data_IF_511877988637
#
_entry.id   IF_511877988637
#
_cell.length_a   1.000
_cell.length_b   1.000
_cell.length_c   1.000
_cell.angle_alpha   90.00
_cell.angle_beta   90.00
_cell.angle_gamma   90.00
#
_symmetry.space_group_name_H-M   'P 1'
#
loop_
_entity.id
_entity.type
_entity.pdbx_description
1 polymer ?
#
# COMPACT_ATOMS: atom_id res chain seq x y z
N UNK A 1 -8.87 -43.40 5.33
CA UNK A 1 -10.47 -42.27 5.44
C UNK A 1 -9.10 -41.39 4.61
N UNK A 2 -10.26 -40.59 4.09
CA UNK A 2 -9.96 -39.26 3.11
C UNK A 2 -10.58 -38.59 4.01
N UNK A 3 -9.60 -37.34 4.61
CA UNK A 3 -10.36 -36.23 5.52
C UNK A 3 -10.45 -35.43 4.76
N UNK A 4 -12.65 -35.33 4.37
CA UNK A 4 -13.48 -34.35 4.03
C UNK A 4 -12.62 -33.23 3.87
N UNK A 5 -12.31 -32.68 4.92
CA UNK A 5 -11.74 -31.13 5.45
C UNK A 5 -10.75 -30.63 4.04
N UNK A 6 -9.95 -31.16 4.14
CA UNK A 6 -9.35 -31.20 2.44
C UNK A 6 -10.00 -31.22 1.34
N UNK A 7 -10.76 -31.20 0.99
CA UNK A 7 -11.44 -31.70 -0.38
C UNK A 7 -12.37 -30.41 -0.75
N UNK A 8 -12.57 -29.99 -2.42
CA UNK A 8 -13.21 -29.00 -2.88
C UNK A 8 -14.89 -29.12 -1.90
N UNK A 9 -15.40 -29.11 -1.06
CA UNK A 9 -16.49 -28.56 -0.90
C UNK A 9 -17.48 -27.22 -1.35
N UNK A 10 -17.94 -27.87 -2.84
CA UNK A 10 -18.93 -26.56 -3.38
C UNK A 10 -19.76 -26.10 -2.07
N UNK A 11 -20.50 -26.63 -1.89
CA UNK A 11 -21.88 -26.28 -0.79
C UNK A 11 -21.39 -25.41 -0.01
N UNK A 12 -20.13 -25.88 0.85
CA UNK A 12 -19.53 -25.07 1.73
C UNK A 12 -18.60 -23.65 1.09
N UNK A 13 -18.42 -23.99 0.34
CA UNK A 13 -17.75 -22.36 -0.65
C UNK A 13 -18.81 -21.37 -1.17
N UNK A 14 -19.16 -22.08 -1.31
CA UNK A 14 -20.77 -21.42 -1.77
C UNK A 14 -21.33 -20.42 -0.50
N UNK A 15 -21.77 -21.39 0.38
CA UNK A 15 -22.21 -20.72 1.32
C UNK A 15 -21.25 -19.43 2.33
N UNK A 16 -19.99 -19.95 2.45
CA UNK A 16 -19.45 -18.90 2.70
C UNK A 16 -19.12 -17.58 1.57
N UNK A 17 -19.03 -17.73 0.55
CA UNK A 17 -19.29 -16.49 -0.24
C UNK A 17 -20.94 -15.68 0.08
N UNK A 18 -21.75 -16.65 -0.05
CA UNK A 18 -22.70 -15.93 0.69
C UNK A 18 -23.14 -15.34 1.86
N UNK A 19 -22.48 -15.87 3.20
CA UNK A 19 -21.94 -14.36 4.31
C UNK A 19 -21.09 -13.76 3.93
N UNK A 20 -20.26 -13.73 3.04
CA UNK A 20 -19.30 -12.70 2.69
C UNK A 20 -20.12 -11.20 2.08
N UNK A 21 -21.27 -11.79 1.17
CA UNK A 21 -21.99 -10.80 0.28
C UNK A 21 -23.01 -10.06 0.91
N UNK A 22 -24.22 -11.14 2.06
CA UNK A 22 -24.18 -10.59 2.93
C UNK A 22 -23.97 -9.88 4.19
N UNK A 23 -22.83 -9.64 4.38
CA UNK A 23 -22.59 -8.62 5.48
C UNK A 23 -21.76 -7.48 4.77
N UNK A 24 -21.33 -8.02 3.24
CA UNK A 24 -20.95 -6.63 2.55
C UNK A 24 -22.36 -5.87 2.41
N UNK A 25 -23.22 -6.33 1.90
CA UNK A 25 -24.24 -5.70 1.52
C UNK A 25 -25.09 -5.04 3.19
N UNK A 26 -25.28 -5.90 4.19
CA UNK A 26 -26.00 -5.17 5.52
C UNK A 26 -25.02 -5.87 6.38
N UNK A 27 -24.40 -4.76 7.24
CA UNK A 27 -23.27 -5.03 8.12
C UNK A 27 -23.90 -5.22 9.21
N UNK A 28 -23.89 -6.16 9.73
CA UNK A 28 -24.50 -6.72 11.47
C UNK A 28 -23.56 -5.67 12.40
N UNK A 29 -22.19 -5.63 12.38
CA UNK A 29 -21.52 -5.17 13.19
C UNK A 29 -21.10 -5.81 14.01
N UNK A 30 -21.53 -7.06 14.70
CA UNK A 30 -21.07 -7.71 16.07
C UNK A 30 -19.94 -7.47 16.49
N UNK A 31 -19.98 -7.28 17.85
CA UNK A 31 -18.74 -7.75 18.63
C UNK A 31 -17.98 -9.07 18.32
N UNK A 32 -16.67 -8.66 18.31
CA UNK A 32 -15.72 -10.41 18.23
C UNK A 32 -16.07 -11.21 19.48
N UNK A 33 -16.85 -12.37 18.94
CA UNK A 33 -17.55 -13.59 19.97
C UNK A 33 -16.24 -14.51 19.95
N UNK A 34 -15.14 -14.76 20.34
CA UNK A 34 -14.51 -15.70 20.42
C UNK A 34 -13.79 -16.35 22.04
N UNK A 35 -14.23 -17.71 21.62
CA UNK A 35 -13.26 -17.69 23.02
C UNK A 35 -12.07 -17.66 23.67
N UNK A 36 -11.98 -17.29 24.90
CA UNK A 36 -10.52 -16.94 25.63
C UNK A 36 -9.54 -18.17 25.75
N UNK A 37 -9.51 -19.59 25.15
CA UNK A 37 -8.89 -20.08 24.78
C UNK A 37 -9.49 -21.26 23.53
N UNK A 38 -8.11 -21.81 23.24
CA UNK A 38 -8.27 -22.94 22.26
C UNK A 38 -9.33 -23.86 22.99
N UNK A 39 -10.79 -24.10 21.62
CA UNK A 39 -11.87 -25.06 21.71
C UNK A 39 -10.46 -26.01 22.04
N UNK A 40 -11.54 -27.06 23.01
CA UNK A 40 -10.88 -28.47 22.86
C UNK A 40 -11.85 -29.78 21.87
N UNK A 41 -12.79 -29.15 21.23
CA UNK A 41 -13.61 -29.51 20.37
C UNK A 41 -14.25 -28.44 19.15
N UNK A 42 -13.82 -28.95 18.21
CA UNK A 42 -14.55 -27.77 16.81
C UNK A 42 -15.92 -27.71 16.59
N UNK A 43 -16.78 -26.90 16.34
CA UNK A 43 -18.27 -26.52 16.01
C UNK A 43 -17.68 -26.97 14.51
N UNK A 44 -17.29 -27.29 13.51
CA UNK A 44 -17.21 -27.29 12.66
C UNK A 44 -16.64 -26.07 11.03
N UNK A 45 -16.94 -26.49 9.96
CA UNK A 45 -15.92 -25.56 9.49
C UNK A 45 -17.50 -23.92 8.97
N UNK A 46 -18.31 -24.45 8.94
CA UNK A 46 -19.43 -24.01 8.69
C UNK A 46 -20.14 -23.01 9.65
N UNK A 47 -19.93 -23.52 10.73
CA UNK A 47 -20.38 -22.61 12.04
C UNK A 47 -19.40 -21.62 12.84
N UNK A 48 -17.90 -22.50 12.10
CA UNK A 48 -17.20 -21.01 12.61
C UNK A 48 -16.83 -19.62 11.62
N UNK A 49 -17.06 -20.39 10.45
CA UNK A 49 -17.70 -18.62 9.31
C UNK A 49 -18.85 -18.16 9.81
N UNK A 50 -20.03 -18.68 9.97
CA UNK A 50 -20.86 -18.13 10.40
C UNK A 50 -20.39 -17.47 11.87
N UNK A 51 -19.87 -17.74 12.88
CA UNK A 51 -19.51 -17.32 13.81
C UNK A 51 -18.65 -15.65 13.94
N UNK A 52 -18.21 -15.99 12.81
CA UNK A 52 -16.55 -14.99 12.38
C UNK A 52 -17.30 -13.58 11.47
N UNK A 53 -18.06 -13.92 10.84
CA UNK A 53 -18.25 -13.18 9.76
C UNK A 53 -19.28 -11.95 10.26
N UNK A 54 -19.98 -11.95 11.02
CA UNK A 54 -20.97 -10.49 11.71
C UNK A 54 -19.65 -9.95 12.25
N UNK A 55 -18.69 -10.34 12.70
CA UNK A 55 -17.81 -9.13 13.19
C UNK A 55 -16.76 -9.22 12.52
N UNK A 56 -15.91 -9.89 11.79
CA UNK A 56 -14.79 -9.78 11.36
C UNK A 56 -15.19 -9.19 9.45
N UNK A 57 -16.14 -9.48 8.96
CA UNK A 57 -16.91 -9.05 7.63
C UNK A 57 -17.92 -7.67 8.17
N UNK A 58 -18.58 -7.95 9.04
CA UNK A 58 -19.87 -7.06 9.84
C UNK A 58 -18.93 -5.44 9.91
N UNK A 59 -17.79 -6.00 10.90
CA UNK A 59 -17.26 -4.84 11.65
C UNK A 59 -16.23 -4.21 10.75
N UNK A 60 -15.76 -4.84 9.63
CA UNK A 60 -15.06 -3.72 9.12
C UNK A 60 -15.44 -2.70 8.00
N UNK A 61 -14.39 -1.28 8.22
CA UNK A 61 -15.11 -0.38 7.62
C UNK A 61 -14.55 -0.70 6.08
N UNK A 62 -15.60 0.07 5.39
CA UNK A 62 -15.89 -0.16 3.87
C UNK A 62 -14.87 0.69 3.53
N UNK A 63 -13.78 0.48 3.00
CA UNK A 63 -12.37 1.23 2.23
C UNK A 63 -13.48 1.75 0.63
N UNK A 64 -14.12 1.64 -0.02
CA UNK A 64 -14.79 1.34 -1.35
C UNK A 64 -16.53 2.70 -0.95
N UNK A 65 -16.54 2.59 0.25
CA UNK A 65 -17.50 3.44 0.51
C UNK A 65 -16.95 5.46 0.12
N UNK A 66 -18.07 6.15 -0.38
CA UNK A 66 -18.05 6.90 -0.88
C UNK A 66 -17.49 8.27 0.18
N UNK A 67 -18.10 7.91 1.00
CA UNK A 67 -17.03 8.83 2.37
C UNK A 67 -15.80 8.42 3.00
N UNK A 68 -15.06 7.30 2.45
CA UNK A 68 -14.04 7.08 2.72
C UNK A 68 -12.74 7.64 2.13
N UNK A 69 -11.84 8.77 2.93
CA UNK A 69 -10.94 9.43 2.18
C UNK A 69 -9.54 9.30 3.46
N UNK A 70 -9.33 8.16 3.70
CA UNK A 70 -8.59 8.24 4.85
C UNK A 70 -6.80 7.97 5.11
N UNK A 71 -6.82 6.54 4.59
CA UNK A 71 -5.69 5.99 5.05
C UNK A 71 -5.40 5.61 3.60
N UNK A 72 -4.16 5.31 3.37
CA UNK A 72 -3.52 4.73 1.92
C UNK A 72 -3.77 3.48 1.71
N UNK A 73 -5.09 3.08 2.10
CA UNK A 73 -5.49 2.05 1.95
C UNK A 73 -7.19 1.82 1.03
N UNK A 74 -6.41 0.99 -0.31
CA UNK A 74 -7.83 1.00 -1.72
C UNK A 74 -8.62 0.40 -1.17
N UNK A 75 -10.02 0.29 -1.85
CA UNK A 75 -10.54 -1.50 -2.03
C UNK A 75 -10.00 -2.15 -3.26
N UNK A 76 -9.97 -3.31 -2.91
CA UNK A 76 -9.70 -4.15 -3.69
C UNK A 76 -10.61 -4.42 -5.29
N UNK A 77 -10.41 -4.90 -6.23
CA UNK A 77 -11.10 -5.37 -7.26
C UNK A 77 -11.84 -6.70 -6.93
N UNK A 78 -13.01 -6.76 -7.39
CA UNK A 78 -13.80 -8.44 -6.83
C UNK A 78 -12.85 -10.06 -7.67
N UNK A 79 -12.03 -9.33 -8.75
CA UNK A 79 -11.17 -10.35 -9.41
C UNK A 79 -9.95 -10.80 -8.76
N UNK A 80 -9.62 -9.61 -8.20
CA UNK A 80 -8.26 -9.83 -7.30
C UNK A 80 -8.82 -11.02 -5.63
N UNK A 81 -10.22 -10.28 -5.75
CA UNK A 81 -10.90 -11.50 -4.23
C UNK A 81 -10.86 -13.33 -5.09
N UNK A 82 -11.81 -13.29 -6.09
CA UNK A 82 -11.35 -14.78 -7.04
C UNK A 82 -9.96 -14.65 -6.81
N UNK A 83 -9.24 -14.70 -7.34
CA UNK A 83 -8.29 -15.43 -7.71
C UNK A 83 -7.11 -15.52 -6.53
N UNK A 84 -7.28 -14.70 -5.52
CA UNK A 84 -7.03 -15.17 -4.02
C UNK A 84 -7.30 -16.13 -3.22
N UNK A 85 -8.43 -16.40 -3.56
CA UNK A 85 -8.99 -18.07 -3.49
C UNK A 85 -8.30 -18.69 -4.30
N UNK A 86 -7.90 -18.86 -5.24
CA UNK A 86 -7.24 -20.04 -5.97
C UNK A 86 -6.06 -19.89 -5.79
N UNK A 87 -4.83 -18.73 -4.91
CA UNK A 87 -3.71 -18.95 -4.26
C UNK A 87 -3.86 -19.64 -3.08
N UNK A 88 -4.84 -19.68 -2.33
CA UNK A 88 -5.06 -20.39 -1.40
C UNK A 88 -5.39 -21.71 -1.45
N UNK A 89 -6.63 -22.29 -2.25
CA UNK A 89 -6.63 -23.08 -2.63
C UNK A 89 -5.36 -24.29 -2.98
N UNK A 90 -4.78 -23.55 -4.17
CA UNK A 90 -3.61 -24.19 -4.28
C UNK A 90 -2.35 -23.93 -3.34
N UNK A 91 -2.29 -23.50 -2.79
CA UNK A 91 -1.34 -23.54 -1.69
C UNK A 91 0.34 -23.43 -2.27
N UNK A 92 0.77 -23.11 -3.15
CA UNK A 92 1.93 -22.98 -4.14
C UNK A 92 2.86 -22.63 -3.21
N UNK A 93 3.71 -22.56 -3.18
CA UNK A 93 5.06 -22.15 -2.67
C UNK A 93 6.51 -21.93 -3.86
N UNK A 94 6.77 -20.89 -4.02
CA UNK A 94 7.35 -20.41 -5.60
C UNK A 94 8.73 -20.46 -4.98
N UNK A 95 9.00 -21.06 -4.04
CA UNK A 95 10.59 -21.40 -3.59
C UNK A 95 10.74 -22.77 -3.99
N UNK A 96 9.70 -23.95 -4.49
CA UNK A 96 9.87 -25.22 -5.31
C UNK A 96 9.02 -24.68 -6.51
N UNK A 97 10.59 -25.23 -7.93
CA UNK A 97 9.46 -25.53 -8.94
C UNK A 97 8.28 -26.27 -9.38
N UNK A 98 8.79 -27.20 -8.61
CA UNK A 98 7.89 -28.35 -8.61
C UNK A 98 6.76 -28.44 -8.12
N UNK A 99 6.40 -26.93 -7.18
CA UNK A 99 5.02 -26.93 -6.50
C UNK A 99 4.47 -25.79 -7.03
N UNK A 100 5.05 -25.24 -7.59
CA UNK A 100 4.74 -23.65 -8.27
C UNK A 100 5.05 -23.59 -9.88
N UNK A 101 4.75 -24.79 -10.83
CA UNK A 101 5.84 -24.41 -12.00
C UNK A 101 5.44 -22.95 -12.67
N UNK A 102 4.31 -22.54 -12.88
CA UNK A 102 3.70 -21.38 -13.68
C UNK A 102 3.57 -20.40 -12.51
N UNK A 103 3.11 -20.41 -11.26
CA UNK A 103 3.23 -19.52 -10.60
C UNK A 103 4.36 -18.72 -10.66
N UNK A 104 5.79 -19.01 -10.65
CA UNK A 104 7.00 -18.58 -10.12
C UNK A 104 7.03 -17.61 -11.94
N UNK A 105 6.95 -18.17 -13.29
CA UNK A 105 6.85 -17.34 -14.33
C UNK A 105 5.51 -16.40 -14.49
N UNK A 106 4.63 -16.28 -13.87
CA UNK A 106 3.99 -15.31 -13.79
C UNK A 106 4.70 -14.68 -12.76
N UNK A 107 4.89 -14.65 -11.89
CA UNK A 107 5.17 -13.43 -11.03
C UNK A 107 6.69 -12.41 -11.64
N UNK A 108 7.81 -13.70 -12.87
CA UNK A 108 8.50 -13.00 -13.67
C UNK A 108 7.78 -12.04 -14.59
N UNK A 109 6.68 -12.62 -15.37
CA UNK A 109 5.93 -11.61 -16.05
C UNK A 109 5.15 -10.55 -15.56
N UNK A 110 4.88 -10.30 -14.72
CA UNK A 110 4.47 -9.49 -13.89
C UNK A 110 5.13 -8.27 -13.72
N UNK A 111 6.66 -8.32 -13.16
CA UNK A 111 7.48 -8.13 -13.02
C UNK A 111 8.42 -7.15 -14.45
N UNK A 112 7.88 -8.36 -14.94
CA UNK A 112 8.40 -7.85 -16.59
C UNK A 112 7.55 -6.54 -17.06
N UNK A 113 6.18 -6.37 -16.48
CA UNK A 113 5.34 -5.96 -17.40
C UNK A 113 5.52 -4.22 -16.67
N UNK A 114 5.84 -4.30 -15.35
CA UNK A 114 5.74 -3.49 -14.86
C UNK A 114 7.34 -2.54 -14.45
N UNK A 115 8.34 -3.11 -14.74
CA UNK A 115 10.04 -2.59 -14.64
C UNK A 115 9.74 -1.58 -15.27
N UNK A 116 9.54 -1.29 -16.39
CA UNK A 116 9.91 -0.62 -17.86
C UNK A 116 9.31 0.87 -16.96
N UNK A 117 8.05 1.23 -16.79
CA UNK A 117 7.55 2.06 -16.39
C UNK A 117 8.19 3.28 -15.51
N UNK A 118 9.13 2.20 -14.59
CA UNK A 118 10.50 3.14 -13.76
C UNK A 118 11.86 2.90 -14.16
N UNK A 119 11.96 2.78 -15.03
CA UNK A 119 13.22 2.39 -16.05
C UNK A 119 14.39 1.23 -15.56
N UNK A 120 13.46 0.29 -14.63
CA UNK A 120 14.17 -1.18 -13.98
C UNK A 120 14.02 -2.27 -15.16
N UNK A 121 15.72 -3.21 -15.13
CA UNK A 121 15.66 -4.55 -16.04
C UNK A 121 14.57 -5.37 -15.75
N UNK A 122 14.52 -5.06 -14.20
CA UNK A 122 13.71 -6.18 -13.30
C UNK A 122 13.48 -6.15 -11.65
N UNK A 123 13.65 -7.41 -11.13
CA UNK A 123 13.22 -7.21 -9.81
C UNK A 123 12.08 -8.57 -9.34
N UNK A 124 11.50 -8.55 -8.04
CA UNK A 124 10.19 -9.36 -7.49
C UNK A 124 9.42 -8.61 -6.70
N UNK A 125 8.78 -9.84 -6.28
CA UNK A 125 7.47 -9.39 -5.74
C UNK A 125 7.64 -9.75 -3.91
N UNK A 126 7.34 -8.90 -3.09
CA UNK A 126 7.50 -8.71 -1.48
C UNK A 126 6.67 -8.07 -0.53
N UNK A 127 6.48 -9.09 0.50
CA UNK A 127 4.91 -9.13 1.41
C UNK A 127 4.91 -7.28 1.43
N UNK A 128 5.44 -6.46 1.09
CA UNK A 128 4.97 -4.48 1.40
C UNK A 128 6.41 -4.20 1.16
N UNK A 129 6.16 -3.07 1.06
CA UNK A 129 7.08 -2.00 0.71
C UNK A 129 8.28 -1.56 1.70
N UNK A 130 8.24 -1.95 3.04
CA UNK A 130 8.69 -2.31 3.80
C UNK A 130 10.24 -3.27 3.70
N UNK A 131 9.66 -4.24 3.38
CA UNK A 131 10.41 -5.51 3.24
C UNK A 131 11.28 -4.86 1.34
N UNK A 132 10.66 -4.23 0.59
CA UNK A 132 11.56 -3.23 -0.59
C UNK A 132 12.53 -2.70 -0.11
N UNK A 133 12.01 -1.88 0.51
CA UNK A 133 13.08 -1.07 0.76
C UNK A 133 14.36 -1.89 1.34
N UNK A 134 14.16 -2.75 3.12
CA UNK A 134 15.14 -3.51 2.99
C UNK A 134 15.85 -4.02 2.45
N UNK A 135 15.21 -5.04 1.11
CA UNK A 135 15.91 -5.66 0.17
C UNK A 135 16.94 -4.42 -1.01
N UNK A 136 16.43 -3.38 -1.08
CA UNK A 136 16.84 -2.60 -1.63
C UNK A 136 18.43 -2.12 -1.24
N UNK A 137 18.20 -1.53 -0.05
CA UNK A 137 19.33 -1.18 1.31
C UNK A 137 20.18 -2.21 1.33
N UNK A 138 19.36 -3.48 1.20
CA UNK A 138 20.55 -4.83 1.32
C UNK A 138 21.50 -4.87 0.04
N UNK A 139 21.03 -4.74 -0.96
CA UNK A 139 21.24 -5.19 -1.99
C UNK A 139 22.47 -3.90 -2.17
N UNK A 140 22.60 -2.79 -2.03
CA UNK A 140 23.29 -1.52 -1.95
C UNK A 140 24.68 -1.80 -0.72
N UNK A 141 24.09 -2.41 0.40
CA UNK A 141 25.35 -3.09 1.09
C UNK A 141 26.38 -3.90 0.66
N UNK A 142 25.88 -5.18 0.14
CA UNK A 142 26.55 -5.52 -0.15
C UNK A 142 27.32 -5.44 -2.19
N UNK A 143 26.63 -4.79 -2.79
CA UNK A 143 27.47 -4.73 -3.84
C UNK A 143 28.34 -3.60 -3.78
N UNK A 144 28.40 -2.38 -2.76
CA UNK A 144 28.84 -1.16 -3.09
C UNK A 144 29.41 -1.21 -1.85
N UNK A 145 29.01 -1.80 -0.41
CA UNK A 145 29.34 -1.84 0.74
C UNK A 145 29.21 -0.54 1.23
N UNK A 146 28.05 0.31 1.26
CA UNK A 146 27.31 1.42 1.80
C UNK A 146 27.33 1.37 3.64
N UNK A 147 27.76 2.77 3.54
CA UNK A 147 27.86 2.40 5.76
C UNK A 147 26.65 3.24 5.95
N UNK A 148 26.27 4.11 5.25
CA UNK A 148 24.94 5.13 5.51
C UNK A 148 23.88 5.24 4.81
N UNK A 149 22.69 5.37 5.28
CA UNK A 149 21.25 5.96 4.78
C UNK A 149 20.96 6.97 4.59
N UNK A 150 20.94 7.74 3.93
CA UNK A 150 20.43 9.31 3.84
C UNK A 150 18.97 9.18 3.00
N UNK A 151 17.99 10.25 3.97
CA UNK A 151 16.87 10.31 3.29
C UNK A 151 16.35 11.51 4.05
N UNK A 152 15.54 12.40 3.72
CA UNK A 152 14.69 13.71 3.89
C UNK A 152 13.95 13.13 5.43
N UNK A 153 13.49 14.07 6.38
CA UNK A 153 13.15 13.93 7.19
C UNK A 153 11.11 13.16 6.97
N UNK A 154 10.59 13.60 6.05
CA UNK A 154 9.51 13.14 5.74
C UNK A 154 9.55 11.26 4.96
N UNK A 155 10.62 10.74 5.01
CA UNK A 155 10.88 9.63 4.59
C UNK A 155 9.84 8.52 5.62
N UNK A 156 9.75 7.61 5.01
CA UNK A 156 8.80 6.49 5.74
C UNK A 156 9.53 5.53 6.76
N UNK A 157 8.95 4.86 7.70
CA UNK A 157 9.65 4.73 8.94
C UNK A 157 9.87 3.68 8.86
N UNK A 158 10.28 2.74 7.83
CA UNK A 158 10.55 1.51 6.95
C UNK A 158 12.06 1.78 6.73
N UNK A 159 12.54 2.86 5.99
CA UNK A 159 13.45 3.62 5.73
C UNK A 159 14.91 3.48 6.86
N UNK A 160 14.50 3.85 8.01
CA UNK A 160 15.53 4.41 9.55
C UNK A 160 15.23 2.73 9.71
N UNK A 161 14.48 2.06 9.88
CA UNK A 161 14.15 0.93 10.40
C UNK A 161 15.31 -0.08 9.23
N UNK A 162 14.88 -0.01 7.66
CA UNK A 162 16.10 -1.31 7.19
C UNK A 162 17.26 -0.35 7.42
N UNK A 163 17.91 0.94 7.65
CA UNK A 163 18.85 1.07 8.24
C UNK A 163 19.42 0.18 8.89
N UNK A 164 18.78 0.42 10.41
CA UNK A 164 18.77 -0.32 11.85
C UNK A 164 19.15 -1.93 11.69
N UNK A 165 18.21 -2.38 10.58
CA UNK A 165 18.27 -4.07 10.67
C UNK A 165 19.60 -4.23 9.65
N UNK A 166 20.21 -3.47 8.47
CA UNK A 166 21.22 -3.69 8.51
C UNK A 166 22.50 -3.61 8.53
N UNK A 167 22.70 -2.56 9.90
CA UNK A 167 23.58 -2.06 10.43
C UNK A 167 24.27 -0.88 10.05
N UNK A 168 23.11 -0.24 9.37
CA UNK A 168 23.92 1.42 8.63
C UNK A 168 23.56 1.93 9.32
N UNK A 169 23.94 3.45 9.41
CA UNK A 169 23.68 4.56 10.01
C UNK A 169 22.36 5.13 9.09
N UNK A 170 21.81 5.94 9.95
CA UNK A 170 20.90 6.56 9.24
C UNK A 170 20.93 8.31 9.65
N UNK A 171 21.04 8.78 8.23
CA UNK A 171 21.07 10.17 8.09
C UNK A 171 19.62 10.82 8.21
N UNK A 172 18.85 12.17 8.27
CA UNK A 172 18.10 12.66 7.67
C UNK A 172 18.81 13.95 7.33
N UNK A 173 18.06 14.33 6.01
CA UNK A 173 19.31 15.22 5.02
C UNK A 173 17.87 16.01 4.83
N UNK A 174 18.34 17.43 4.49
CA UNK A 174 17.63 18.19 3.26
C UNK A 174 17.97 17.43 1.91
N UNK A 175 17.34 17.08 1.11
CA UNK A 175 17.78 16.39 -0.51
C UNK A 175 18.65 17.22 -1.30
N UNK A 176 18.29 18.69 -1.08
CA UNK A 176 18.52 19.64 -1.76
C UNK A 176 20.21 20.31 -1.57
N UNK A 177 20.86 19.62 -0.32
CA UNK A 177 22.34 19.78 0.53
C UNK A 177 22.62 18.27 1.27
N UNK A 178 22.83 17.59 0.45
CA UNK A 178 22.59 16.06 1.42
C UNK A 178 23.86 15.67 2.03
N UNK A 179 25.20 16.60 1.61
CA UNK A 179 26.52 16.48 1.91
C UNK A 179 26.74 15.32 0.55
N UNK A 180 28.52 14.43 1.54
CA UNK A 180 28.91 13.64 0.86
C UNK A 180 28.12 12.59 0.96
N UNK A 181 27.84 11.64 -0.26
CA UNK A 181 26.96 10.57 -0.64
C UNK A 181 27.93 9.80 -1.13
N UNK A 182 29.39 9.37 -1.33
CA UNK A 182 29.79 8.60 -1.60
C UNK A 182 29.96 6.86 -1.07
N UNK A 183 29.20 7.11 -0.32
CA UNK A 183 29.35 5.77 0.51
C UNK A 183 27.84 5.85 1.35
N UNK A 184 27.29 6.38 0.58
CA UNK A 184 25.67 6.29 1.11
C UNK A 184 24.88 6.01 0.00
N UNK A 185 23.65 5.30 0.63
CA UNK A 185 22.28 5.15 -0.03
C UNK A 185 21.63 6.41 -0.07
N UNK A 186 21.63 6.69 -0.68
CA UNK A 186 20.31 7.94 -1.09
C UNK A 186 18.69 7.50 -1.43
N UNK A 187 18.31 7.71 -0.71
CA UNK A 187 16.48 7.03 -0.25
C UNK A 187 15.87 8.49 -0.60
N UNK A 188 15.06 8.55 -2.20
CA UNK A 188 13.92 9.50 -1.89
C UNK A 188 12.59 9.00 -2.00
N UNK A 189 11.47 9.74 -1.51
CA UNK A 189 10.49 9.29 -1.58
C UNK A 189 9.61 9.97 -2.56
N UNK A 190 8.87 9.08 -3.41
CA UNK A 190 7.64 9.77 -4.27
C UNK A 190 6.33 9.54 -3.47
N UNK A 191 5.49 10.60 -3.23
CA UNK A 191 4.79 10.37 -2.42
C UNK A 191 4.80 10.23 -0.73
N UNK A 192 5.56 11.18 -0.09
CA UNK A 192 5.05 11.53 1.61
C UNK A 192 3.92 10.46 1.95
N UNK A 193 4.17 10.36 3.16
CA UNK A 193 2.95 9.75 4.00
C UNK A 193 1.94 11.08 4.41
N UNK A 194 2.64 12.14 4.88
CA UNK A 194 1.99 13.10 5.18
C UNK A 194 1.22 13.96 4.20
N UNK A 195 2.34 14.55 3.58
CA UNK A 195 1.53 15.46 2.33
C UNK A 195 1.40 15.33 0.88
N UNK A 196 2.15 13.96 0.91
CA UNK A 196 2.05 13.03 -0.77
C UNK A 196 3.20 14.02 -1.46
N UNK A 197 4.02 14.60 -0.62
CA UNK A 197 5.17 15.29 -1.25
C UNK A 197 5.98 14.79 -2.58
N UNK A 198 6.72 15.26 -3.15
CA UNK A 198 7.41 14.30 -3.77
C UNK A 198 9.41 14.64 -3.66
N UNK A 199 9.80 13.98 -3.37
CA UNK A 199 11.08 14.29 -3.05
C UNK A 199 12.09 14.59 -4.95
N UNK A 200 13.17 15.30 -4.40
CA UNK A 200 13.62 15.97 -6.10
C UNK A 200 14.30 14.33 -6.46
N UNK A 201 13.79 13.49 -7.48
CA UNK A 201 13.94 12.40 -7.69
C UNK A 201 15.29 12.09 -8.68
N UNK A 202 15.62 12.99 -9.18
CA UNK A 202 16.49 13.61 -9.93
C UNK A 202 18.17 13.80 -9.10
N UNK A 203 17.79 14.15 -7.75
CA UNK A 203 19.02 14.03 -6.39
C UNK A 203 19.98 13.12 -6.58
N UNK A 204 20.98 13.60 -6.05
CA UNK A 204 22.29 12.94 -5.54
C UNK A 204 22.99 11.85 -6.48
N UNK A 205 23.42 12.76 -7.53
CA UNK A 205 23.93 11.60 -8.69
C UNK A 205 25.36 10.95 -8.43
N UNK A 206 25.56 11.31 -7.22
CA UNK A 206 27.49 11.09 -6.64
C UNK A 206 26.95 9.96 -5.60
N UNK A 207 25.55 9.85 -5.15
CA UNK A 207 25.16 8.46 -4.27
C UNK A 207 25.69 7.53 -4.79
N UNK A 208 26.64 6.45 -4.11
CA UNK A 208 27.05 5.17 -4.24
C UNK A 208 25.81 4.16 -4.35
N UNK A 209 24.60 4.91 -3.99
CA UNK A 209 23.15 4.14 -4.29
C UNK A 209 22.00 4.54 -3.94
N UNK A 210 21.12 5.02 -5.40
CA UNK A 210 19.58 5.67 -5.68
C UNK A 210 18.74 5.01 -5.47
N UNK A 211 18.17 4.61 -4.26
CA UNK A 211 16.91 3.81 -4.22
C UNK A 211 15.79 5.08 -4.33
N UNK A 212 14.33 4.78 -4.85
CA UNK A 212 13.45 5.08 -4.54
C UNK A 212 12.07 5.00 -4.21
N UNK A 213 11.81 5.14 -2.49
CA UNK A 213 10.30 4.34 -1.68
C UNK A 213 9.29 5.04 -2.78
N UNK A 214 8.68 4.76 -3.61
CA UNK A 214 7.53 4.86 -4.55
C UNK A 214 6.49 3.92 -4.25
N UNK A 215 6.22 3.85 -2.75
CA UNK A 215 5.38 3.13 -2.48
C UNK A 215 3.99 3.60 -1.94
N UNK A 216 3.65 4.48 -2.42
CA UNK A 216 2.60 5.55 -2.56
C UNK A 216 2.40 5.58 -4.28
N UNK A 217 3.26 6.60 -4.84
CA UNK A 217 3.18 7.56 -5.93
C UNK A 217 3.59 6.78 -6.78
N UNK A 218 4.29 5.63 -7.00
CA UNK A 218 4.56 5.09 -7.87
C UNK A 218 3.93 4.70 -8.96
N UNK A 219 2.19 4.24 -8.86
CA UNK A 219 1.81 3.58 -9.72
C UNK A 219 1.15 5.00 -10.83
N UNK A 220 1.82 5.99 -10.58
CA UNK A 220 1.36 7.43 -11.59
C UNK A 220 1.97 7.33 -12.87
N UNK A 221 3.22 6.61 -13.08
CA UNK A 221 3.98 6.66 -13.97
C UNK A 221 3.21 5.18 -14.73
N UNK A 222 2.09 4.95 -14.70
CA UNK A 222 1.12 4.06 -15.53
C UNK A 222 0.45 5.43 -16.43
N UNK A 223 0.38 6.27 -15.66
CA UNK A 223 -0.68 7.54 -16.09
C UNK A 223 0.11 8.26 -17.26
N UNK A 224 -0.98 8.47 -18.63
CA UNK A 224 0.05 9.76 -19.35
C UNK A 224 0.12 10.80 -18.89
N UNK A 225 -1.38 11.45 -17.92
CA UNK A 225 -1.34 12.66 -17.17
C UNK A 225 -0.14 12.77 -15.99
N UNK A 226 -0.15 11.46 -15.42
CA UNK A 226 0.60 12.42 -14.35
C UNK A 226 1.93 11.90 -13.89
N UNK A 227 2.00 11.06 -14.91
CA UNK A 227 3.50 10.52 -15.04
C UNK A 227 5.02 11.29 -14.82
N UNK A 228 4.52 12.52 -15.37
CA UNK A 228 5.98 13.49 -15.14
C UNK A 228 5.81 14.07 -13.80
N UNK A 229 4.82 13.40 -12.96
CA UNK A 229 4.97 14.18 -11.35
C UNK A 229 6.62 13.62 -10.52
N UNK A 230 6.80 12.08 -11.34
CA UNK A 230 7.96 11.29 -11.29
C UNK A 230 8.96 10.99 -11.91
N UNK A 231 9.02 12.44 -12.42
CA UNK A 231 10.58 12.66 -13.35
C UNK A 231 11.79 12.30 -12.85
N UNK A 232 13.04 11.44 -13.05
CA UNK A 232 13.81 11.10 -12.64
C UNK A 232 14.01 9.67 -11.22
N UNK A 233 12.54 9.46 -11.85
CA UNK A 233 12.85 7.85 -10.75
C UNK A 233 13.71 6.89 -11.90
N UNK A 234 13.75 7.27 -13.34
CA UNK A 234 14.27 6.31 -13.73
C UNK A 234 15.99 6.33 -13.72
N UNK A 235 15.84 7.00 -13.26
CA UNK A 235 17.73 7.53 -12.76
C UNK A 235 17.77 6.70 -11.57
N UNK A 236 16.97 6.04 -10.92
CA UNK A 236 17.32 5.09 -9.60
C UNK A 236 18.23 3.94 -9.73
N UNK A 237 18.71 3.25 -8.48
CA UNK A 237 19.34 1.87 -9.23
C UNK A 237 18.40 1.27 -8.61
N UNK A 238 17.33 1.41 -7.64
CA UNK A 238 16.39 0.46 -7.55
C UNK A 238 15.02 1.66 -6.98
N UNK A 239 13.53 0.87 -6.75
CA UNK A 239 12.52 1.39 -6.92
C UNK A 239 11.64 0.56 -6.00
N UNK A 240 10.53 0.84 -4.61
CA UNK A 240 10.09 0.71 -4.14
C UNK A 240 8.78 0.49 -4.58
N UNK A 241 7.46 -0.50 -5.08
CA UNK A 241 6.15 -0.09 -5.28
C UNK A 241 4.96 -0.86 -4.39
N UNK A 242 4.42 -0.18 -3.59
CA UNK A 242 3.20 -0.81 -3.42
C UNK A 242 2.19 -1.43 -4.18
N UNK A 243 1.92 -2.74 -4.04
CA UNK A 243 0.81 -3.11 -5.09
C UNK A 243 -0.47 -2.75 -4.48
N UNK A 244 -0.48 -3.19 -2.97
CA UNK A 244 -1.65 -3.03 -2.32
C UNK A 244 -1.89 -1.59 -1.88
N UNK A 245 -1.48 -0.67 -2.73
CA UNK A 245 -1.86 1.01 -2.83
C UNK A 245 -2.62 1.33 -4.23
N UNK A 246 -1.95 2.18 -4.70
CA UNK A 246 -2.59 2.64 -5.88
C UNK A 246 -2.67 1.37 -7.31
N UNK A 247 -2.28 0.34 -7.15
CA UNK A 247 -2.40 -1.15 -8.14
C UNK A 247 -3.51 -1.98 -7.22
N UNK A 248 -4.54 -1.51 -6.04
CA UNK A 248 -5.20 -1.72 -6.05
C UNK A 248 -5.44 -3.40 -5.43
N UNK A 249 -4.43 -3.92 -5.24
CA UNK A 249 -4.11 -5.11 -4.65
C UNK A 249 -4.40 -5.33 -3.29
N UNK A 250 -4.64 -6.67 -2.68
CA UNK A 250 -4.65 -7.17 -1.31
C UNK A 250 -3.72 -7.17 -0.96
N UNK A 251 -3.46 -7.13 0.87
CA UNK A 251 -2.07 -6.82 1.15
C UNK A 251 -1.15 -7.60 0.85
N UNK A 252 -0.13 -7.23 1.20
CA UNK A 252 1.44 -8.30 1.11
C UNK A 252 1.52 -8.30 -0.38
N UNK A 253 1.49 -6.98 -0.83
CA UNK A 253 1.26 -6.87 -2.54
C UNK A 253 2.61 -5.96 -2.44
N UNK A 254 4.07 -5.72 -3.10
CA UNK A 254 4.82 -4.87 -3.07
C UNK A 254 5.99 -5.42 -3.98
N UNK A 255 6.41 -4.67 -5.19
CA UNK A 255 7.42 -4.97 -5.96
C UNK A 255 9.02 -4.06 -5.33
N UNK A 256 9.87 -5.13 -5.03
CA UNK A 256 11.48 -4.59 -5.78
C UNK A 256 12.27 -4.30 -6.98
N UNK A 257 12.32 -3.40 -7.37
CA UNK A 257 12.86 -2.97 -9.12
C UNK A 257 14.25 -2.41 -8.84
N UNK A 258 15.02 -3.13 -9.56
CA UNK A 258 16.26 -3.07 -9.86
C UNK A 258 16.52 -2.52 -11.22
N UNK A 259 17.70 -1.51 -11.53
CA UNK A 259 18.35 -0.91 -12.76
C UNK A 259 18.95 -1.99 -13.44
N UNK A 260 19.56 -2.84 -12.66
CA UNK A 260 20.69 -4.13 -12.83
C UNK A 260 19.77 -5.35 -12.08
N UNK A 261 18.93 -5.64 -11.94
CA UNK A 261 18.52 -6.94 -11.58
C UNK A 261 19.31 -8.14 -11.00
N UNK A 262 19.76 -8.60 -12.86
CA UNK A 262 20.65 -9.72 -12.23
C UNK A 262 22.08 -9.59 -11.20
N UNK A 263 22.27 -7.85 -11.42
CA UNK A 263 23.62 -7.58 -10.60
C UNK A 263 23.05 -7.70 -9.03
N UNK A 264 22.39 -7.03 -8.52
CA UNK A 264 21.93 -7.00 -7.49
C UNK A 264 20.91 -8.33 -7.16
N UNK A 265 20.28 -9.38 -7.66
CA UNK A 265 19.73 -10.52 -6.98
C UNK A 265 21.08 -11.30 -6.94
N UNK A 266 21.95 -11.36 -7.72
CA UNK A 266 23.34 -12.11 -7.42
C UNK A 266 24.10 -11.59 -6.78
N UNK A 267 23.84 -10.80 -5.82
CA UNK A 267 24.61 -9.84 -4.44
C UNK A 267 23.50 -10.41 -3.16
N UNK A 268 22.84 -10.67 -3.59
CA UNK A 268 21.46 -11.29 -2.37
C UNK A 268 20.88 -12.59 -2.73
N UNK A 269 21.53 -13.24 -3.22
CA UNK A 269 20.81 -14.80 -3.25
C UNK A 269 21.85 -15.74 -2.68
N UNK A 270 20.63 -16.72 -2.01
CA UNK A 270 21.62 -18.09 -1.42
C UNK A 270 21.19 -19.05 -1.91
N UNK A 271 22.02 -20.07 -2.52
CA UNK A 271 22.00 -21.55 -2.67
C UNK A 271 22.05 -22.56 -1.71
N UNK A 272 21.08 -23.13 -1.76
CA UNK A 272 21.53 -24.69 -0.98
C UNK A 272 21.27 -26.09 -2.11
N UNK A 273 21.92 -27.41 -1.10
CA UNK A 273 21.60 -28.47 -2.18
C UNK A 273 20.34 -29.08 -2.29
N UNK A 274 19.30 -28.51 -1.91
CA UNK A 274 17.42 -28.74 -2.04
C UNK A 274 17.11 -27.77 -2.87
N UNK A 275 17.89 -26.65 -2.99
CA UNK A 275 17.33 -25.83 -4.28
C UNK A 275 17.41 -25.57 -5.69
N UNK A 276 16.32 -26.04 -6.22
CA UNK A 276 16.50 -25.96 -7.53
C UNK A 276 17.33 -24.90 -8.33
N UNK A 277 16.86 -23.86 -7.44
CA UNK A 277 17.71 -22.41 -8.16
C UNK A 277 18.13 -21.55 -6.89
N UNK A 278 18.95 -20.26 -6.85
CA UNK A 278 19.12 -19.94 -5.67
C UNK A 278 17.63 -19.25 -5.07
N UNK A 279 17.64 -18.92 -3.84
CA UNK A 279 16.77 -18.33 -3.25
C UNK A 279 16.89 -16.82 -3.05
N UNK A 280 16.12 -15.70 -3.43
CA UNK A 280 16.39 -13.99 -3.71
C UNK A 280 15.81 -13.69 -2.87
N UNK A 281 16.51 -12.50 -1.83
CA UNK A 281 16.06 -11.80 -1.13
C UNK A 281 15.54 -12.73 -0.09
N UNK A 282 14.54 -12.15 1.16
CA UNK A 282 14.07 -12.45 2.49
C UNK A 282 13.95 -13.19 2.76
N UNK A 283 12.81 -13.10 1.63
CA UNK A 283 11.72 -14.87 1.64
C UNK A 283 12.50 -15.95 0.95
N UNK A 284 12.18 -17.02 2.17
CA UNK A 284 12.33 -18.51 2.04
C UNK A 284 10.92 -19.28 1.17
N UNK A 285 10.20 -19.56 1.95
CA UNK A 285 8.77 -20.21 1.75
C UNK A 285 7.85 -19.36 1.58
N UNK A 286 7.36 -18.94 0.05
CA UNK A 286 6.24 -18.09 -0.02
C UNK A 286 5.29 -18.41 -1.58
N UNK A 287 4.02 -17.64 -1.28
CA UNK A 287 2.95 -17.77 -2.29
C UNK A 287 3.09 -17.48 -3.61
N UNK A 288 2.30 -17.15 -4.13
CA UNK A 288 1.99 -16.64 -5.97
C UNK A 288 1.35 -15.23 -5.26
N UNK A 289 1.80 -14.31 -4.76
CA UNK A 289 1.27 -13.36 -4.71
C UNK A 289 1.16 -12.43 -5.74
N UNK A 290 1.88 -12.68 -7.17
CA UNK A 290 1.67 -12.08 -7.82
C UNK A 290 0.06 -12.58 -8.77
N UNK A 291 -0.59 -13.27 -8.44
CA UNK A 291 -1.97 -14.06 -8.98
C UNK A 291 -3.08 -12.70 -9.23
N UNK A 292 -3.16 -12.45 -7.70
CA UNK A 292 -3.79 -11.18 -7.82
C UNK A 292 -3.80 -9.89 -8.56
N UNK A 293 -2.76 -9.79 -8.67
CA UNK A 293 -2.17 -8.67 -9.69
C UNK A 293 -1.95 -8.54 -10.54
N UNK A 294 -1.68 -9.74 -11.67
CA UNK A 294 -1.63 -10.47 -13.08
C UNK A 294 -3.19 -10.39 -13.24
N UNK A 295 -4.12 -10.59 -12.54
CA UNK A 295 -5.70 -10.58 -13.21
C UNK A 295 -6.03 -9.47 -13.06
N UNK A 296 -5.92 -8.51 -12.13
CA UNK A 296 -6.08 -7.04 -12.08
C UNK A 296 -5.53 -6.59 -13.27
N UNK A 297 -4.46 -6.43 -14.02
CA UNK A 297 -3.62 -5.81 -14.80
C UNK A 297 -4.44 -6.53 -16.24
N UNK A 298 -4.72 -7.92 -16.48
CA UNK A 298 -5.13 -8.54 -17.43
C UNK A 298 -6.63 -7.93 -17.64
N UNK A 299 -7.30 -7.84 -16.67
CA UNK A 299 -8.93 -7.08 -16.78
C UNK A 299 -8.74 -5.94 -16.82
N UNK A 300 -7.85 -4.90 -16.10
CA UNK A 300 -8.11 -3.31 -16.72
C UNK A 300 -6.71 -2.95 -18.07
N UNK A 301 -5.81 -3.57 -18.02
CA UNK A 301 -4.60 -3.11 -18.95
C UNK A 301 -3.90 -2.08 -18.34
N UNK A 302 -3.40 -1.05 -19.07
CA UNK A 302 -2.46 -0.02 -18.25
C UNK A 302 -3.42 0.81 -18.60
N UNK A 303 -4.54 1.31 -19.48
CA UNK A 303 -5.31 2.06 -19.54
C UNK A 303 -6.17 2.21 -18.30
N UNK A 304 -7.25 1.25 -18.43
CA UNK A 304 -7.80 0.98 -17.01
C UNK A 304 -7.13 0.82 -15.63
N UNK A 305 -5.87 0.97 -15.25
CA UNK A 305 -5.76 0.94 -14.42
C UNK A 305 -5.10 2.61 -14.42
N UNK A 306 -4.38 3.25 -15.02
CA UNK A 306 -4.37 4.50 -15.22
C UNK A 306 -5.38 5.38 -14.79
N UNK A 307 -6.86 4.93 -16.07
CA UNK A 307 -7.89 5.59 -15.73
C UNK A 307 -8.52 5.48 -13.70
N UNK A 308 -8.26 4.80 -13.53
CA UNK A 308 -8.70 4.56 -11.73
C UNK A 308 -7.62 5.80 -10.81
N UNK A 309 -6.82 5.25 -11.20
CA UNK A 309 -5.53 6.35 -10.53
C UNK A 309 -5.64 7.98 -11.08
N UNK A 310 -5.77 8.39 -12.32
CA UNK A 310 -6.15 9.77 -12.53
C UNK A 310 -7.64 9.89 -11.84
N UNK A 311 -8.61 9.29 -11.87
CA UNK A 311 -9.88 9.26 -11.00
C UNK A 311 -9.35 9.44 -9.10
N UNK A 312 -8.44 8.88 -9.23
CA UNK A 312 -8.26 9.14 -7.07
C UNK A 312 -7.47 10.95 -7.38
N UNK A 313 -6.69 11.40 -8.72
CA UNK A 313 -6.06 12.93 -8.66
C UNK A 313 -7.37 13.39 -8.89
N UNK A 314 -8.29 13.02 -9.38
CA UNK A 314 -9.36 14.09 -9.64
C UNK A 314 -10.06 14.37 -8.17
N UNK A 315 -10.35 13.71 -7.39
CA UNK A 315 -11.08 13.01 -6.05
C UNK A 315 -9.99 14.28 -5.37
N UNK A 316 -8.97 13.99 -5.03
CA UNK A 316 -7.86 14.66 -4.36
C UNK A 316 -8.07 16.16 -4.87
N UNK A 317 -7.76 16.77 -6.05
CA UNK A 317 -8.21 17.98 -7.13
C UNK A 317 -9.37 18.76 -6.30
N UNK A 318 -10.21 17.98 -6.49
CA UNK A 318 -11.70 18.28 -5.82
C UNK A 318 -12.10 19.15 -4.85
N UNK A 319 -11.62 17.89 -3.88
CA UNK A 319 -11.05 18.13 -2.31
C UNK A 319 -10.52 19.39 -2.06
N UNK A 320 -9.68 19.94 -2.96
CA UNK A 320 -8.90 20.98 -2.21
C UNK A 320 -9.90 21.99 -2.89
N UNK A 321 -10.45 22.28 -4.12
CA UNK A 321 -11.19 22.95 -4.49
C UNK A 321 -12.26 23.49 -3.44
N UNK A 322 -13.10 22.54 -3.25
CA UNK A 322 -14.23 22.85 -2.03
C UNK A 322 -13.92 23.02 -0.57
N UNK A 323 -12.64 22.51 -0.05
CA UNK A 323 -12.08 23.12 0.72
C UNK A 323 -11.86 25.00 0.65
N UNK A 324 -11.23 25.22 -0.59
CA UNK A 324 -10.69 26.77 -0.41
C UNK A 324 -12.06 27.59 -0.85
N UNK A 325 -12.95 26.88 -1.48
CA UNK A 325 -14.12 27.44 -1.80
C UNK A 325 -14.90 28.04 -0.62
N UNK A 326 -14.71 27.14 0.56
CA UNK A 326 -15.39 27.84 2.12
C UNK A 326 -14.95 28.11 3.51
N UNK A 327 -14.99 29.37 3.82
CA UNK A 327 -14.50 30.15 4.54
C UNK A 327 -14.31 29.49 5.91
N UNK A 328 -14.99 28.39 6.24
CA UNK A 328 -14.43 27.63 7.70
C UNK A 328 -13.65 26.79 7.43
N UNK A 329 -12.98 26.52 5.95
CA UNK A 329 -12.07 25.32 6.19
C UNK A 329 -10.83 26.03 6.08
N UNK A 330 -9.80 25.59 5.98
CA UNK A 330 -8.28 25.75 5.08
C UNK A 330 -7.34 25.03 4.96
N UNK A 331 -7.28 25.08 3.68
CA UNK A 331 -6.44 24.07 3.26
C UNK A 331 -4.86 24.44 3.53
N UNK A 332 -4.32 23.51 4.08
CA UNK A 332 -2.45 23.21 4.65
C UNK A 332 -1.77 22.35 3.63
N UNK A 333 -1.95 21.38 2.56
CA UNK A 333 -0.68 21.56 2.24
C UNK A 333 -2.09 20.74 0.79
N UNK A 334 -1.76 20.48 -0.59
CA UNK A 334 -2.63 20.02 -1.34
C UNK A 334 -2.09 19.54 -2.83
N UNK A 335 -2.76 18.73 -3.98
CA UNK A 335 -2.58 17.33 -3.70
C UNK A 335 -1.69 16.71 -5.07
N UNK A 336 -0.79 16.66 -4.55
CA UNK A 336 0.51 17.33 -5.46
C UNK A 336 0.59 15.06 -5.46
N UNK A 337 0.61 14.24 -4.77
CA UNK A 337 0.10 12.69 -5.33
C UNK A 337 -1.43 12.40 -4.77
N UNK A 338 -2.31 12.92 -4.70
CA UNK A 338 -3.36 12.56 -4.12
C UNK A 338 -3.61 13.03 -2.62
N UNK A 339 -3.30 13.73 -1.61
CA UNK A 339 -3.38 13.83 -0.42
C UNK A 339 -3.62 15.18 -0.20
N UNK A 340 -3.89 15.40 0.66
CA UNK A 340 -5.01 17.08 1.14
C UNK A 340 -4.63 17.02 2.39
N UNK A 341 -4.02 17.92 2.74
CA UNK A 341 -4.19 18.13 4.49
C UNK A 341 -4.79 19.67 4.63
N UNK A 342 -6.06 19.91 5.67
CA UNK A 342 -6.74 21.18 5.77
C UNK A 342 -7.00 20.40 7.27
N UNK A 343 -8.07 21.36 7.23
CA UNK A 343 -8.75 21.86 8.94
C UNK A 343 -10.18 22.62 8.47
N UNK A 344 -10.85 22.45 9.69
CA UNK A 344 -11.91 23.62 10.01
C UNK A 344 -11.16 24.66 10.53
N UNK A 345 -11.81 25.99 10.50
CA UNK A 345 -11.20 27.23 11.22
C UNK A 345 -11.73 27.14 12.60
N UNK A 346 -11.23 27.09 13.72
CA UNK A 346 -11.73 27.73 14.80
C UNK A 346 -10.68 26.52 16.17
N UNK A 347 -11.57 26.63 17.22
CA UNK A 347 -11.13 26.01 18.14
C UNK A 347 -11.65 24.30 18.07
N UNK A 348 -11.48 23.42 17.29
CA UNK A 348 -12.37 22.21 16.87
C UNK A 348 -11.54 20.93 17.44
N UNK A 349 -11.90 20.25 18.53
CA UNK A 349 -11.43 18.86 18.59
C UNK A 349 -11.34 17.73 17.41
N UNK A 350 -10.48 17.41 16.62
CA UNK A 350 -10.85 16.53 15.58
C UNK A 350 -10.87 14.86 16.08
N UNK A 351 -10.53 14.73 17.01
CA UNK A 351 -11.28 13.33 17.71
C UNK A 351 -12.49 13.20 17.63
N UNK A 352 -12.97 14.18 18.45
CA UNK A 352 -14.67 14.44 18.74
C UNK A 352 -15.16 14.52 17.42
N UNK A 353 -14.40 16.00 16.19
CA UNK A 353 -15.00 15.79 14.95
C UNK A 353 -15.46 14.56 14.48
N UNK A 354 -14.01 13.63 14.13
CA UNK A 354 -14.15 12.74 13.06
C UNK A 354 -14.63 11.21 13.58
N UNK A 355 -15.04 11.20 14.90
CA UNK A 355 -15.93 10.26 15.91
C UNK A 355 -17.37 10.30 15.66
N UNK A 356 -17.42 11.96 15.21
CA UNK A 356 -19.03 12.32 14.43
C UNK A 356 -19.75 12.58 13.28
N UNK A 357 -18.49 11.94 12.74
CA UNK A 357 -18.63 11.71 11.22
C UNK A 357 -19.82 10.36 10.99
N UNK A 358 -20.85 10.51 10.61
CA UNK A 358 -21.38 9.38 10.36
C UNK A 358 -21.55 8.38 9.18
N UNK A 359 -21.26 9.16 7.96
CA UNK A 359 -21.04 8.64 6.72
C UNK A 359 -19.70 9.38 5.93
N UNK A 360 -19.14 9.91 6.95
CA UNK A 360 -17.28 10.16 6.34
C UNK A 360 -16.08 9.54 7.50
N UNK A 361 -15.25 9.32 6.40
CA UNK A 361 -13.89 8.97 7.36
C UNK A 361 -12.82 9.42 6.92
N UNK A 362 -12.11 10.82 7.82
CA UNK A 362 -10.67 11.09 7.45
C UNK A 362 -9.70 10.99 8.38
N UNK A 363 -8.50 10.50 7.94
CA UNK A 363 -7.14 10.49 9.37
C UNK A 363 -7.29 11.63 9.52
N UNK A 364 -6.10 11.64 11.05
CA UNK A 364 -5.77 12.98 11.21
C UNK A 364 -3.99 12.35 11.15
N UNK A 365 -3.56 13.91 11.17
CA UNK A 365 -1.46 14.00 10.90
C UNK A 365 -1.53 15.26 11.65
N UNK A 366 -0.10 15.57 11.95
CA UNK A 366 0.24 16.30 12.06
C UNK A 366 1.31 16.94 10.91
N UNK A 367 1.34 18.31 10.71
CA UNK A 367 2.03 18.97 10.12
C UNK A 367 2.32 19.99 10.95
N UNK A 368 3.31 20.79 10.98
CA UNK A 368 4.14 21.68 11.28
C UNK A 368 4.10 21.63 12.79
N UNK A 369 3.62 20.56 13.19
CA UNK A 369 3.60 20.49 15.03
C UNK A 369 2.02 20.80 15.16
N UNK A 370 1.15 21.24 14.22
CA UNK A 370 -0.30 21.00 14.73
C UNK A 370 -0.94 19.82 13.92
N UNK A 371 -1.76 19.45 14.86
CA UNK A 371 -2.84 18.36 14.40
C UNK A 371 -4.15 18.95 13.16
N UNK A 372 -4.00 17.96 11.96
CA UNK A 372 -4.55 18.32 11.01
C UNK A 372 -5.59 17.27 10.11
N UNK A 373 -6.88 17.49 9.56
CA UNK A 373 -7.39 16.19 8.93
C UNK A 373 -6.10 16.11 7.77
N UNK A 374 -6.28 14.75 7.64
CA UNK A 374 -5.57 13.93 6.02
C UNK A 374 -6.54 13.28 5.30
N UNK A 375 -6.80 13.77 4.34
CA UNK A 375 -7.85 13.08 3.39
C UNK A 375 -6.78 12.14 2.23
N UNK A 376 -6.76 11.12 1.93
CA UNK A 376 -6.13 9.87 0.81
C UNK A 376 -7.26 10.26 0.16
N UNK A 377 -6.85 10.40 -1.41
CA UNK A 377 -7.39 9.30 -2.53
C UNK A 377 -6.89 8.18 -2.81
N UNK A 378 -7.28 7.49 -1.83
CA UNK A 378 -6.92 5.98 -2.27
C UNK A 378 -8.00 4.91 -3.33
N UNK A 379 -9.64 5.87 -2.44
CA UNK A 379 -11.02 5.10 -2.70
C UNK A 379 -11.07 5.91 -4.22
N UNK A 380 -11.36 5.06 -5.73
CA UNK A 380 -11.59 5.75 -6.62
C UNK A 380 -13.43 6.14 -6.55
N UNK A 381 -14.17 5.41 -5.63
CA UNK A 381 -15.49 5.59 -5.21
C UNK A 381 -15.84 6.70 -4.72
N UNK A 382 -15.01 7.57 -4.05
CA UNK A 382 -15.08 8.51 -2.55
C UNK A 382 -15.91 9.73 -3.64
N UNK A 383 -16.59 10.58 -2.53
CA UNK A 383 -17.18 11.55 -3.00
C UNK A 383 -16.69 12.47 -1.75
N UNK A 384 -15.77 13.38 -2.67
CA UNK A 384 -15.29 14.70 -1.78
C UNK A 384 -16.40 15.35 -1.00
N UNK A 385 -17.41 15.95 -2.12
CA UNK A 385 -18.75 16.77 -1.35
C UNK A 385 -19.62 16.13 -0.39
N UNK A 386 -19.05 14.90 -0.16
CA UNK A 386 -20.12 14.12 0.71
C UNK A 386 -18.63 14.69 2.12
N UNK A 387 -17.72 14.15 1.85
CA UNK A 387 -16.33 14.08 2.93
C UNK A 387 -16.63 15.51 3.41
N UNK A 388 -16.57 16.35 2.91
CA UNK A 388 -16.35 18.48 3.09
C UNK A 388 -17.98 18.12 3.95
N UNK A 389 -19.26 18.05 3.22
CA UNK A 389 -20.34 18.34 4.34
C UNK A 389 -20.16 17.80 5.62
N UNK A 390 -20.33 16.05 5.80
CA UNK A 390 -19.51 15.39 6.73
C UNK A 390 -18.92 16.00 7.60
N UNK A 391 -17.69 16.19 7.58
CA UNK A 391 -17.02 17.74 8.18
C UNK A 391 -17.50 18.25 8.94
N UNK A 392 -18.61 19.53 7.95
CA UNK A 392 -18.35 20.66 8.41
C UNK A 392 -20.07 20.61 9.26
N UNK A 393 -20.79 19.22 9.28
CA UNK A 393 -21.78 18.69 10.12
C UNK A 393 -21.51 18.72 11.40
N UNK A 394 -20.35 17.63 11.18
CA UNK A 394 -19.64 17.24 12.61
C UNK A 394 -19.42 18.42 13.45
N UNK A 395 -18.47 19.35 12.39
CA UNK A 395 -17.87 20.74 13.32
C UNK A 395 -19.07 21.57 14.03
N UNK A 396 -20.09 21.73 13.22
CA UNK A 396 -21.07 22.69 13.85
C UNK A 396 -22.31 22.22 15.19
N UNK A 397 -22.43 20.54 15.00
CA UNK A 397 -22.30 20.14 15.96
C UNK A 397 -21.91 19.95 16.83
N UNK A 398 -20.32 19.86 17.45
CA UNK A 398 -19.59 20.14 18.08
C UNK A 398 -19.63 21.91 19.05
N UNK A 399 -20.04 23.03 18.09
CA UNK A 399 -19.89 24.07 18.50
C UNK A 399 -20.98 24.03 19.60
N UNK A 400 -22.81 23.70 19.06
CA UNK A 400 -23.93 23.82 19.90
C UNK A 400 -23.77 22.96 21.13
N UNK A 401 -22.78 22.13 21.33
CA UNK A 401 -22.42 21.15 22.28
C UNK A 401 -21.88 21.72 23.36
N UNK A 402 -21.06 22.80 22.69
CA UNK A 402 -19.91 23.69 23.79
C UNK A 402 -20.70 24.96 24.10
N UNK A 403 -21.84 25.55 23.37
CA UNK A 403 -23.12 26.93 23.88
C UNK A 403 -23.75 26.55 24.22
N UNK A 404 -24.15 25.09 25.00
CA UNK A 404 -25.11 24.93 25.88
C UNK A 404 -25.10 24.00 27.12
#
# INVERSE_FOLDING_TARGET
MTDASFGADRAGLEAALGLLLRELADPSGAALDLPASLPSAGAGELAALERLAPSVVGGARRLGAPGFLAHMDPPTPWVAWAVAQWAAALNQNLLHPDSAPVARELEERVVAWLAPFFGMSGGHLVPGSSVANLTALWAARELLGVEEVVASQAAHLSVPKAAAILGLRFRAADLREPGDLSRAALVMTAGTTVTGAVDPLGAGADAAWRHVDAAWAGPLRLSERNASLLDGIETADSVAVSGHKWLFQPKESALVLFADAERAHGSISFGSGYLAKPNVGVLGSHGAAALPLAATLLAWGRAGTAQRIDRCMDIATRLCELVEADERLELCSGPETGIVVWRPLGDVDLDALRDGMERGFVSITVLDGERRLRSVSANPMADPELVVAEVLRAATRLEQTRSS
#
